data_IF_550796081756
#
_entry.id   IF_550796081756
#
_cell.length_a   1.000
_cell.length_b   1.000
_cell.length_c   1.000
_cell.angle_alpha   90.00
_cell.angle_beta   90.00
_cell.angle_gamma   90.00
#
_symmetry.space_group_name_H-M   'P 1'
#
loop_
_entity.id
_entity.type
_entity.pdbx_description
1 polymer ?
#
# COMPACT_ATOMS: atom_id res chain seq x y z
N UNK A 1 -16.44 -33.53 2.86
CA UNK A 1 -16.47 -32.27 2.99
C UNK A 1 -15.55 -31.70 2.51
N UNK A 2 -15.72 -30.42 1.80
CA UNK A 2 -14.62 -29.50 1.14
C UNK A 2 -15.17 -28.33 2.14
N UNK A 3 -13.62 -27.75 2.94
CA UNK A 3 -13.34 -27.13 3.66
C UNK A 3 -12.96 -25.51 2.46
N UNK A 4 -14.20 -25.07 2.12
CA UNK A 4 -13.60 -23.63 1.54
C UNK A 4 -13.37 -22.75 2.34
N UNK A 5 -12.59 -22.36 2.70
CA UNK A 5 -11.79 -21.52 3.37
C UNK A 5 -11.72 -19.76 2.77
N UNK A 6 -12.50 -19.00 3.62
CA UNK A 6 -13.52 -17.60 2.73
C UNK A 6 -12.16 -16.95 2.07
N UNK A 7 -12.25 -16.71 1.20
CA UNK A 7 -11.77 -15.54 0.60
C UNK A 7 -11.90 -14.50 0.98
N UNK A 8 -10.66 -13.82 1.90
CA UNK A 8 -10.89 -12.32 1.92
C UNK A 8 -11.05 -11.69 0.66
N UNK A 9 -12.12 -11.29 0.10
CA UNK A 9 -12.79 -10.29 -0.66
C UNK A 9 -13.15 -9.38 0.21
N UNK A 10 -12.57 -8.54 0.72
CA UNK A 10 -12.81 -6.91 0.94
C UNK A 10 -12.80 -6.57 -0.11
N UNK A 11 -12.72 -6.11 -0.86
CA UNK A 11 -12.64 -5.27 -2.28
C UNK A 11 -13.22 -4.32 -1.77
N UNK A 12 -12.54 -3.08 -1.55
CA UNK A 12 -12.63 -1.86 -1.50
C UNK A 12 -14.00 -0.80 -2.40
N UNK A 13 -14.67 -0.20 -2.76
CA UNK A 13 -15.85 0.10 -3.31
C UNK A 13 -16.12 0.98 -4.39
N UNK A 14 -14.56 1.30 -5.27
CA UNK A 14 -14.55 2.06 -6.10
C UNK A 14 -13.92 1.70 -7.52
N UNK A 15 -13.76 0.06 -7.71
CA UNK A 15 -13.25 -0.22 -9.15
C UNK A 15 -11.84 0.03 -9.27
N UNK A 16 -11.14 0.70 -8.45
CA UNK A 16 -9.54 0.95 -8.66
C UNK A 16 -9.14 0.23 -8.87
N UNK A 17 -9.17 -0.96 -8.26
CA UNK A 17 -8.76 -2.42 -8.11
C UNK A 17 -8.91 -3.28 -9.51
N UNK A 18 -9.92 -2.62 -10.47
CA UNK A 18 -9.80 -3.16 -11.50
C UNK A 18 -8.74 -3.33 -12.98
N UNK A 19 -8.20 -4.18 -12.43
CA UNK A 19 -6.88 -4.67 -13.46
C UNK A 19 -5.66 -4.77 -12.44
N UNK A 20 -5.68 -4.74 -10.77
CA UNK A 20 -4.11 -4.74 -10.02
C UNK A 20 -4.98 -6.73 -9.85
N UNK A 21 -3.00 -7.17 -9.95
CA UNK A 21 -3.45 -8.70 -9.92
C UNK A 21 -3.73 -9.06 -8.16
N UNK A 22 -4.30 -10.18 -8.26
CA UNK A 22 -3.91 -11.04 -7.07
C UNK A 22 -3.22 -10.96 -6.16
N UNK A 23 -3.13 -11.53 -4.98
CA UNK A 23 -1.59 -11.80 -4.23
C UNK A 23 -1.82 -13.48 -4.43
N UNK A 24 -0.49 -13.77 -4.66
CA UNK A 24 -0.36 -15.43 -5.20
C UNK A 24 -0.60 -16.03 -3.51
N UNK A 25 -0.49 -17.01 -3.27
CA UNK A 25 -0.14 -17.84 -1.81
C UNK A 25 1.14 -17.59 -0.83
N UNK A 26 1.90 -17.64 -1.65
CA UNK A 26 3.14 -17.15 -1.25
C UNK A 26 3.72 -15.58 -0.73
N UNK A 27 3.00 -14.99 -1.44
CA UNK A 27 2.67 -13.84 -1.24
C UNK A 27 1.79 -13.33 0.27
N UNK A 28 1.26 -14.24 0.24
CA UNK A 28 0.50 -13.63 1.31
C UNK A 28 1.21 -13.47 2.95
N UNK A 29 2.11 -14.03 3.11
CA UNK A 29 3.04 -14.17 4.19
C UNK A 29 3.61 -12.90 4.41
N UNK A 30 4.24 -12.28 3.25
CA UNK A 30 4.88 -11.14 3.31
C UNK A 30 3.98 -9.73 3.12
N UNK A 31 3.08 -10.26 2.46
CA UNK A 31 1.75 -9.24 2.59
C UNK A 31 1.39 -8.66 3.94
N UNK A 32 0.80 -10.13 4.64
CA UNK A 32 0.74 -9.41 6.07
C UNK A 32 1.53 -8.99 6.82
N UNK A 33 2.96 -9.14 6.54
CA UNK A 33 3.71 -8.45 7.42
C UNK A 33 4.37 -7.30 6.26
N UNK A 34 4.42 -6.67 5.79
CA UNK A 34 4.07 -5.46 5.89
C UNK A 34 3.14 -4.66 6.04
N UNK A 35 1.69 -5.64 6.11
CA UNK A 35 0.78 -4.83 5.87
C UNK A 35 0.47 -4.38 7.87
N UNK A 36 0.75 -5.20 8.62
CA UNK A 36 1.04 -5.01 10.59
C UNK A 36 1.85 -3.76 10.47
N UNK A 37 3.27 -4.24 9.63
CA UNK A 37 4.65 -2.93 10.21
C UNK A 37 3.50 -1.63 9.53
N UNK A 38 2.92 -1.45 8.44
CA UNK A 38 2.66 -0.03 8.02
C UNK A 38 1.15 -0.23 9.09
N UNK A 39 0.50 -0.64 9.81
CA UNK A 39 -0.50 -0.55 10.64
C UNK A 39 0.29 0.10 12.33
N UNK A 40 1.39 -0.49 12.49
CA UNK A 40 2.49 0.03 13.66
C UNK A 40 2.56 1.41 13.43
N UNK A 41 3.03 1.73 11.83
CA UNK A 41 3.64 3.09 11.63
C UNK A 41 2.37 4.09 11.51
N UNK A 42 1.39 3.95 11.25
CA UNK A 42 -0.31 4.21 11.35
C UNK A 42 -0.51 4.65 12.82
N UNK A 43 -0.40 3.88 13.55
CA UNK A 43 -0.53 3.87 15.34
C UNK A 43 0.46 4.91 15.56
N UNK A 44 1.67 4.65 15.67
CA UNK A 44 2.99 5.20 15.73
C UNK A 44 2.21 6.82 15.78
N UNK A 45 1.42 6.96 14.33
CA UNK A 45 1.58 8.55 13.73
C UNK A 45 0.17 8.78 14.30
N UNK A 46 -0.73 8.15 14.59
CA UNK A 46 -2.12 9.07 14.64
C UNK A 46 -2.56 8.12 15.73
N UNK A 47 -1.77 7.48 16.76
CA UNK A 47 -2.46 7.13 18.03
C UNK A 47 -3.55 5.90 18.25
N UNK A 48 -4.25 6.00 17.48
CA UNK A 48 -4.83 4.37 17.32
C UNK A 48 -5.60 4.42 16.03
N UNK A 49 -5.88 2.75 15.95
CA UNK A 49 -7.07 2.75 14.41
C UNK A 49 -8.41 2.81 15.09
N UNK A 50 -9.18 3.65 13.96
CA UNK A 50 -10.74 4.07 13.77
C UNK A 50 -11.51 2.29 13.69
N UNK A 51 -11.84 2.27 15.05
CA UNK A 51 -13.09 1.22 14.79
C UNK A 51 -14.08 1.10 13.44
N UNK A 52 -14.07 -0.35 13.03
CA UNK A 52 -14.92 -0.36 11.94
C UNK A 52 -14.86 -0.03 10.42
N UNK A 53 -13.98 0.87 10.86
CA UNK A 53 -13.76 1.72 9.18
C UNK A 53 -12.43 1.45 8.45
N UNK A 54 -12.05 1.00 7.55
CA UNK A 54 -11.14 0.95 6.82
C UNK A 54 -9.92 2.07 7.06
N UNK A 55 -8.59 1.73 7.36
CA UNK A 55 -7.38 2.85 7.13
C UNK A 55 -7.38 3.70 5.96
N UNK A 56 -8.03 4.52 5.69
CA UNK A 56 -7.66 5.29 4.34
C UNK A 56 -6.30 6.29 5.01
N UNK A 57 -5.45 6.13 4.06
CA UNK A 57 -4.23 6.92 4.06
C UNK A 57 -3.35 7.61 2.93
N UNK A 58 -2.92 9.10 2.90
CA UNK A 58 -2.23 9.34 1.49
C UNK A 58 -0.98 8.81 1.51
N UNK A 59 -0.46 8.25 0.26
CA UNK A 59 0.70 7.82 0.13
C UNK A 59 1.56 8.40 -0.97
N UNK A 60 2.80 8.54 -1.01
CA UNK A 60 3.63 8.93 -2.19
C UNK A 60 4.71 8.18 -1.77
N UNK A 61 5.03 7.76 -2.86
CA UNK A 61 6.28 7.15 -3.72
C UNK A 61 7.63 7.82 -4.04
N UNK A 62 8.69 8.03 -3.47
CA UNK A 62 10.20 8.57 -4.33
C UNK A 62 10.48 7.86 -4.53
N UNK A 63 11.78 8.08 -5.73
CA UNK A 63 13.19 7.45 -6.13
C UNK A 63 14.26 7.55 -5.28
N UNK A 64 15.38 7.46 -5.19
CA UNK A 64 16.63 7.78 -4.83
C UNK A 64 16.48 9.02 -4.94
N UNK A 65 16.16 9.88 -5.95
CA UNK A 65 16.55 10.92 -6.57
C UNK A 65 15.25 12.20 -6.61
N UNK A 66 14.47 11.73 -4.95
CA UNK A 66 13.32 12.43 -5.04
C UNK A 66 12.37 12.44 -6.01
N UNK A 67 12.28 11.82 -6.87
CA UNK A 67 10.82 12.00 -7.81
C UNK A 67 10.26 10.92 -7.83
N UNK A 68 8.32 11.84 -7.83
CA UNK A 68 7.41 11.27 -7.36
C UNK A 68 6.82 10.07 -8.23
N UNK A 69 6.65 9.03 -7.83
CA UNK A 69 6.69 7.64 -8.75
C UNK A 69 5.38 7.39 -8.57
N UNK A 70 4.04 7.88 -8.15
CA UNK A 70 3.39 7.51 -7.29
C UNK A 70 2.41 6.98 -8.08
N UNK A 71 2.04 5.19 -7.95
CA UNK A 71 0.72 4.85 -9.23
C UNK A 71 -0.42 5.92 -8.99
N UNK A 72 -0.94 6.38 -10.10
CA UNK A 72 -2.37 7.08 -10.67
C UNK A 72 -3.56 6.09 -9.58
N UNK A 73 -4.40 6.64 -8.52
CA UNK A 73 -5.19 6.11 -7.81
C UNK A 73 -4.63 5.49 -6.54
N UNK A 74 -2.64 5.43 -6.57
CA UNK A 74 -2.31 5.39 -4.82
C UNK A 74 -2.58 6.59 -3.83
N UNK A 75 -2.68 7.53 -4.47
CA UNK A 75 -2.53 8.33 -3.70
C UNK A 75 -3.71 8.84 -2.41
N UNK A 76 -4.53 8.15 -2.24
CA UNK A 76 -5.86 8.33 -1.21
C UNK A 76 -6.49 6.76 -0.95
N UNK A 77 -6.04 6.08 -0.64
CA UNK A 77 -6.70 4.51 -0.60
C UNK A 77 -6.16 4.08 0.56
N UNK A 78 -7.05 2.45 0.65
CA UNK A 78 -6.60 1.94 1.79
C UNK A 78 -4.90 1.62 2.20
N UNK A 79 -4.53 0.98 3.58
CA UNK A 79 -3.18 1.06 3.60
C UNK A 79 -2.96 -0.06 2.66
N UNK A 80 -3.98 -1.20 2.97
CA UNK A 80 -3.55 -2.36 2.04
C UNK A 80 -3.45 -2.74 0.41
N UNK A 81 -3.61 -1.40 -0.05
CA UNK A 81 -3.43 -0.93 -1.51
C UNK A 81 -1.71 -0.83 -1.27
N UNK A 82 -1.15 0.12 -0.59
CA UNK A 82 -0.11 0.18 -0.41
C UNK A 82 1.02 -0.93 -0.13
N UNK A 83 0.51 -1.66 0.90
CA UNK A 83 1.01 -3.04 1.40
C UNK A 83 0.65 -4.07 0.05
N UNK A 84 0.25 -4.20 -0.77
CA UNK A 84 0.15 -4.47 -2.26
C UNK A 84 1.57 -4.41 -2.97
N UNK A 85 1.38 -2.93 -3.35
CA UNK A 85 2.33 -2.70 -4.25
C UNK A 85 4.15 -3.13 -3.85
N UNK A 86 4.12 -2.77 -2.38
CA UNK A 86 5.48 -2.95 -1.42
C UNK A 86 5.35 -4.34 -1.58
N UNK A 87 4.60 -5.40 -1.35
CA UNK A 87 4.57 -6.53 -1.34
C UNK A 87 4.96 -7.43 -2.89
N UNK A 88 4.72 -6.98 -4.14
CA UNK A 88 5.21 -6.67 -5.47
C UNK A 88 6.82 -6.18 -5.51
N UNK A 89 6.70 -5.11 -4.90
CA UNK A 89 8.28 -4.28 -5.15
C UNK A 89 9.34 -5.11 -4.59
N UNK A 90 9.25 -6.10 -3.24
CA UNK A 90 9.86 -7.30 -2.52
C UNK A 90 10.02 -8.18 -3.27
N UNK A 91 9.29 -8.57 -3.65
CA UNK A 91 9.69 -9.88 -4.93
C UNK A 91 10.21 -9.63 -5.98
N UNK A 92 10.36 -8.44 -6.69
CA UNK A 92 11.17 -7.65 -7.48
C UNK A 92 12.64 -7.94 -6.91
N UNK A 93 13.11 -7.83 -5.54
CA UNK A 93 14.16 -7.84 -4.89
C UNK A 93 14.09 -5.62 -4.77
N UNK A 94 12.96 -4.96 -5.14
CA UNK A 94 12.87 -3.71 -4.34
C UNK A 94 13.14 -3.30 -2.90
N UNK A 95 13.77 -2.65 -2.37
CA UNK A 95 14.25 -1.91 -1.45
C UNK A 95 13.11 -1.23 -1.00
N UNK A 96 12.84 -0.58 0.33
CA UNK A 96 12.98 0.65 0.03
C UNK A 96 12.85 1.14 1.61
N UNK A 97 12.35 2.06 2.30
CA UNK A 97 12.39 2.94 3.76
C UNK A 97 10.64 3.86 4.03
N UNK A 98 10.31 3.89 5.42
CA UNK A 98 9.05 4.43 4.81
C UNK A 98 8.80 5.43 6.28
N UNK A 99 8.82 6.29 5.85
CA UNK A 99 8.35 7.91 7.02
C UNK A 99 6.86 7.68 6.71
N UNK A 100 6.47 7.79 8.08
CA UNK A 100 4.78 7.85 8.16
C UNK A 100 4.49 9.34 9.49
N UNK A 101 3.60 10.15 8.84
CA UNK A 101 3.05 11.35 9.74
C UNK A 101 1.62 11.69 9.74
N UNK A 102 1.51 11.72 10.77
CA UNK A 102 -0.23 12.76 10.81
C UNK A 102 -0.32 13.51 10.02
N UNK A 103 -1.40 13.51 9.01
CA UNK A 103 -2.20 14.53 8.49
C UNK A 103 -3.28 15.50 9.37
N UNK A 104 -2.70 16.35 9.94
CA UNK A 104 -3.06 17.20 10.53
C UNK A 104 -4.42 18.64 9.97
N UNK A 105 -4.53 18.58 8.50
CA UNK A 105 -5.30 19.40 7.97
C UNK A 105 -6.08 19.47 7.04
N UNK A 106 -7.38 17.72 7.80
CA UNK A 106 -7.95 17.84 6.32
C UNK A 106 -9.51 17.58 7.85
N UNK A 107 -10.20 17.83 7.32
CA UNK A 107 -12.05 17.51 7.99
C UNK A 107 -11.68 15.78 8.21
N UNK A 108 -10.99 14.74 7.40
CA UNK A 108 -10.39 13.20 7.81
C UNK A 108 -10.02 13.40 9.37
N UNK A 109 -10.35 13.11 10.22
CA UNK A 109 -9.73 12.26 11.42
C UNK A 109 -8.57 11.54 10.81
N UNK A 110 -7.36 11.56 12.10
CA UNK A 110 -6.83 10.27 12.30
C UNK A 110 -6.35 10.27 10.68
N UNK A 111 -6.00 10.71 9.75
CA UNK A 111 -5.32 10.33 8.34
C UNK A 111 -3.88 10.61 8.48
N UNK A 112 -3.14 9.62 8.26
CA UNK A 112 -1.79 9.56 7.94
C UNK A 112 -1.07 9.76 6.67
N UNK A 113 0.18 10.39 6.32
CA UNK A 113 0.81 10.32 5.16
C UNK A 113 2.04 9.19 5.35
N UNK A 114 1.89 8.49 4.45
CA UNK A 114 3.14 8.05 4.04
C UNK A 114 3.64 8.24 2.65
N UNK A 115 5.56 8.37 3.58
CA UNK A 115 6.15 8.47 2.25
C UNK A 115 7.40 7.40 2.18
N UNK A 116 7.21 6.76 1.02
CA UNK A 116 7.92 5.58 0.60
C UNK A 116 8.96 5.95 0.14
N UNK A 117 10.14 6.08 0.35
CA UNK A 117 11.72 5.82 -0.42
C UNK A 117 12.18 4.56 -1.01
N UNK A 118 11.29 3.80 -2.26
CA UNK A 118 12.41 3.15 -2.85
C UNK A 118 13.84 3.02 -3.17
N UNK A 119 14.25 2.22 -3.09
CA UNK A 119 16.11 2.23 -3.48
C UNK A 119 15.96 0.99 -4.88
N UNK A 120 15.15 1.83 -5.90
CA UNK A 120 15.32 1.18 -7.50
C UNK A 120 14.79 2.62 -8.59
N UNK A 121 15.86 2.34 -9.87
CA UNK A 121 15.09 3.66 -10.98
C UNK A 121 13.81 3.85 -10.93
N UNK A 122 13.36 4.65 -11.27
CA UNK A 122 11.58 5.12 -12.05
C UNK A 122 11.59 3.96 -12.60
N UNK A 123 11.90 3.82 -13.95
CA UNK A 123 11.48 2.69 -14.95
C UNK A 123 11.43 1.60 -14.03
N UNK A 124 12.07 0.96 -13.52
CA UNK A 124 11.73 -0.30 -13.12
C UNK A 124 10.95 -0.27 -11.87
N UNK A 125 10.59 0.47 -10.77
CA UNK A 125 9.50 0.34 -10.32
C UNK A 125 8.38 0.95 -10.92
N UNK A 126 8.28 1.57 -11.82
CA UNK A 126 6.87 1.92 -12.92
C UNK A 126 6.76 0.58 -13.91
N UNK A 127 7.56 -0.34 -14.04
CA UNK A 127 7.68 -1.58 -15.10
C UNK A 127 7.05 -2.68 -14.40
N UNK A 128 7.51 -2.41 -12.71
CA UNK A 128 6.94 -3.43 -11.78
C UNK A 128 5.07 -3.48 -11.58
N UNK A 129 4.70 -1.97 -11.05
CA UNK A 129 3.64 -1.67 -10.97
C UNK A 129 2.85 -1.33 -12.12
N UNK A 130 2.99 -1.28 -13.49
CA UNK A 130 2.10 -1.49 -14.30
C UNK A 130 2.08 -2.66 -14.60
N UNK A 131 3.24 -3.77 -13.85
CA UNK A 131 2.39 -5.10 -14.83
C UNK A 131 2.13 -5.83 -13.44
N UNK A 132 1.73 -5.33 -12.43
CA UNK A 132 1.00 -5.70 -11.34
C UNK A 132 -0.79 -4.85 -11.42
N UNK A 133 -1.09 -4.07 -12.92
CA UNK A 133 -2.14 -3.80 -13.07
C UNK A 133 -2.08 -2.64 -12.20
N UNK A 134 -1.30 -1.56 -11.96
CA UNK A 134 -1.18 -0.09 -11.35
C UNK A 134 -0.82 0.86 -12.76
N UNK A 135 -2.15 1.70 -12.53
CA UNK A 135 -1.85 2.85 -13.61
C UNK A 135 -1.17 3.98 -12.95
N UNK A 136 -0.81 4.51 -14.22
CA UNK A 136 0.43 5.78 -13.80
C UNK A 136 0.11 6.62 -14.91
#
# INVERSE_FOLDING_TARGET
>A
MKACEGTIQRFTSTGQDSGIKELQDHETADYKLIYNNLIAKHIEACGEIPKGMDIQVINKIFTPKDENITPLGLVNVSLEYLARILTFAKRQGIQWQIDSREHTDTHFQKLSHFTVKVDCPQEDFMTMAKGCGYRY
#
